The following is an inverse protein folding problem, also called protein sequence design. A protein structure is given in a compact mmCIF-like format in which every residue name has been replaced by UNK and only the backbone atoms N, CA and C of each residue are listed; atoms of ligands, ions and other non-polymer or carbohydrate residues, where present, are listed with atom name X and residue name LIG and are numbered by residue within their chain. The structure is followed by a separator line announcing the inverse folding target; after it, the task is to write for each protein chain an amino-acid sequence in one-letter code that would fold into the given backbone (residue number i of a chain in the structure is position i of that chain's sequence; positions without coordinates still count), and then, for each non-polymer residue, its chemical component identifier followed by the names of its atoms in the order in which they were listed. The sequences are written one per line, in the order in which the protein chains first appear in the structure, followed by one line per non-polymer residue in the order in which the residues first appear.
data_IF_914998359270
#
_entry.id   IF_914998359270
#
_cell.length_a   1.000
_cell.length_b   1.000
_cell.length_c   1.000
_cell.angle_alpha   90.00
_cell.angle_beta   90.00
_cell.angle_gamma   90.00
#
_symmetry.space_group_name_H-M   'P 1'
#
loop_
_entity.id
_entity.type
_entity.pdbx_description
1 polymer ?
#
# COMPACT_ATOMS: atom_id res chain seq x y z
N UNK A 1 0.29 -15.51 -24.57
CA UNK A 1 0.70 -16.28 -24.87
C UNK A 1 1.76 -16.12 -24.83
N UNK A 2 2.80 -17.34 -25.09
CA UNK A 2 4.41 -18.13 -25.25
C UNK A 2 4.02 -18.35 -26.76
N UNK A 3 5.16 -17.76 -27.48
CA UNK A 3 5.30 -18.01 -29.26
C UNK A 3 6.27 -18.43 -28.97
N UNK A 4 6.83 -20.00 -29.44
CA UNK A 4 8.37 -20.52 -29.55
C UNK A 4 8.51 -20.16 -30.92
N UNK A 5 9.57 -19.17 -31.13
CA UNK A 5 10.30 -18.93 -32.56
C UNK A 5 11.23 -19.75 -32.97
N UNK A 6 11.78 -20.48 -34.11
CA UNK A 6 13.21 -20.85 -34.21
C UNK A 6 13.69 -19.98 -34.48
N UNK A 7 15.18 -20.18 -33.86
CA UNK A 7 16.22 -18.77 -33.42
C UNK A 7 16.68 -18.88 -34.60
N UNK A 8 16.39 -18.67 -35.38
CA UNK A 8 17.00 -19.14 -37.53
C UNK A 8 16.88 -17.68 -37.67
N UNK A 9 15.50 -17.12 -37.11
CA UNK A 9 14.99 -15.76 -37.36
C UNK A 9 15.52 -14.22 -37.15
N UNK A 10 16.20 -14.75 -36.02
CA UNK A 10 17.17 -13.16 -35.01
C UNK A 10 17.20 -12.18 -36.08
N UNK A 11 18.17 -12.73 -36.86
CA UNK A 11 18.98 -11.66 -37.95
C UNK A 11 17.74 -10.61 -38.49
N UNK A 12 16.92 -10.53 -38.40
CA UNK A 12 15.92 -9.50 -39.53
C UNK A 12 15.39 -8.30 -38.47
N UNK A 13 15.49 -8.91 -37.05
CA UNK A 13 13.76 -8.14 -36.05
C UNK A 13 14.68 -6.73 -35.83
N UNK A 14 15.91 -6.65 -35.70
CA UNK A 14 16.79 -5.75 -34.86
C UNK A 14 17.03 -4.63 -35.28
N UNK A 15 16.54 -4.17 -36.43
CA UNK A 15 17.57 -2.79 -37.25
C UNK A 15 16.27 -1.95 -37.30
N UNK A 16 15.53 -1.75 -36.77
CA UNK A 16 14.40 -0.32 -37.38
C UNK A 16 13.74 0.54 -36.58
N UNK A 17 13.80 -0.21 -34.80
CA UNK A 17 13.37 0.38 -34.08
C UNK A 17 14.17 1.97 -33.92
N UNK A 18 13.83 3.02 -33.99
CA UNK A 18 14.35 4.27 -33.52
C UNK A 18 14.19 4.07 -31.77
N UNK A 19 15.08 4.79 -31.39
CA UNK A 19 15.52 4.94 -29.50
C UNK A 19 14.15 5.30 -29.12
N UNK A 20 13.38 4.86 -28.46
CA UNK A 20 12.40 5.39 -27.72
C UNK A 20 12.76 5.97 -26.58
N UNK A 21 12.14 7.15 -26.90
CA UNK A 21 12.11 8.51 -26.07
C UNK A 21 12.03 7.61 -24.39
N UNK A 22 12.28 7.74 -23.23
CA UNK A 22 12.24 7.72 -21.79
C UNK A 22 11.01 8.14 -21.71
N UNK A 23 10.28 7.07 -21.67
CA UNK A 23 8.74 7.70 -21.18
C UNK A 23 8.89 7.48 -19.28
N UNK A 24 8.26 9.23 -18.82
CA UNK A 24 8.20 9.63 -17.62
C UNK A 24 7.52 9.43 -17.22
N UNK A 25 7.17 8.94 -15.53
CA UNK A 25 6.05 8.42 -14.78
C UNK A 25 5.59 9.64 -13.53
N UNK A 26 4.76 10.29 -13.69
CA UNK A 26 4.37 11.27 -12.72
C UNK A 26 2.81 11.21 -11.82
N UNK A 27 2.79 11.38 -10.78
CA UNK A 27 1.67 11.47 -10.10
C UNK A 27 0.67 12.78 -10.01
N UNK A 28 -0.14 12.24 -10.18
CA UNK A 28 -1.82 13.37 -11.04
C UNK A 28 -2.69 13.15 -9.77
N UNK A 29 -2.94 12.27 -9.42
CA UNK A 29 -4.03 12.00 -8.40
C UNK A 29 -3.87 11.01 -7.06
N UNK A 30 -4.09 11.07 -5.78
CA UNK A 30 -4.16 10.71 -4.62
C UNK A 30 -5.57 10.32 -4.16
N UNK A 31 -5.33 9.43 -3.47
CA UNK A 31 -7.00 8.76 -2.30
C UNK A 31 -6.55 7.77 -1.38
N UNK A 32 -7.10 8.38 -0.11
CA UNK A 32 -7.00 7.48 0.95
C UNK A 32 -8.26 7.17 1.97
N UNK A 33 -7.97 6.45 2.77
CA UNK A 33 -8.97 5.93 3.40
C UNK A 33 -7.97 4.88 4.47
N UNK A 34 -8.23 6.03 5.58
CA UNK A 34 -7.36 5.73 7.41
C UNK A 34 -8.37 6.06 8.07
N UNK A 35 -7.76 5.73 9.51
CA UNK A 35 -8.49 5.99 10.67
C UNK A 35 -8.37 7.65 10.87
N UNK A 36 -7.52 8.51 9.95
CA UNK A 36 -6.86 9.62 10.35
C UNK A 36 -7.42 10.65 8.88
N UNK A 37 -8.16 9.89 8.17
CA UNK A 37 -8.95 10.84 7.30
C UNK A 37 -9.55 9.88 6.05
N UNK A 38 -10.03 10.33 5.51
CA UNK A 38 -10.77 9.83 4.49
C UNK A 38 -10.67 10.35 2.37
N UNK A 39 -9.85 11.47 3.01
CA UNK A 39 -9.02 12.50 1.76
C UNK A 39 -7.55 13.05 2.38
N UNK A 40 -6.71 12.80 0.95
CA UNK A 40 -5.30 13.08 1.38
C UNK A 40 -5.23 14.62 1.87
N UNK A 41 -5.83 15.80 1.54
CA UNK A 41 -5.96 16.98 2.56
C UNK A 41 -5.79 16.98 4.09
N UNK A 42 -7.14 16.33 4.38
CA UNK A 42 -7.85 15.94 5.64
C UNK A 42 -6.56 14.79 6.38
N UNK A 43 -6.23 14.33 5.79
CA UNK A 43 -5.28 12.57 6.18
C UNK A 43 -4.09 13.91 6.63
N UNK A 44 -3.93 14.42 5.20
CA UNK A 44 -2.20 15.08 6.15
C UNK A 44 -2.01 16.26 6.78
N UNK A 45 -3.03 16.88 6.97
CA UNK A 45 -3.19 17.76 8.05
C UNK A 45 -2.82 17.49 9.38
N UNK A 46 -3.76 16.38 9.50
CA UNK A 46 -3.58 15.19 11.06
C UNK A 46 -2.80 14.99 10.97
N UNK A 47 -1.81 13.96 9.89
CA UNK A 47 0.16 13.74 10.14
C UNK A 47 0.65 14.85 10.53
N UNK A 48 0.49 16.57 9.95
CA UNK A 48 0.81 17.44 10.74
C UNK A 48 1.38 17.94 12.22
N UNK A 49 -0.69 17.77 12.46
CA UNK A 49 -0.72 17.99 13.84
C UNK A 49 -0.23 16.60 14.99
N UNK A 50 0.16 15.93 14.56
CA UNK A 50 0.71 14.48 15.57
C UNK A 50 -0.14 13.71 15.62
N UNK A 51 -1.69 13.84 15.45
CA UNK A 51 -3.08 13.34 15.83
C UNK A 51 -2.90 11.58 15.46
N UNK A 52 -2.64 10.99 16.91
CA UNK A 52 -3.15 9.50 16.46
C UNK A 52 -4.60 9.15 16.32
N UNK A 53 -4.33 7.99 15.31
CA UNK A 53 -5.52 7.50 14.79
C UNK A 53 -5.95 6.06 15.36
N UNK A 54 -4.92 5.65 16.07
CA UNK A 54 -4.88 4.48 17.12
C UNK A 54 -6.03 4.64 18.70
N UNK A 55 -6.80 3.91 18.66
CA UNK A 55 -7.84 4.00 19.93
C UNK A 55 -7.79 1.94 20.15
N UNK A 56 -9.15 2.12 21.13
CA UNK A 56 -9.62 0.80 21.47
C UNK A 56 -10.31 0.57 19.88
N UNK A 57 -10.98 -0.77 19.65
CA UNK A 57 -11.29 -1.31 18.86
C UNK A 57 -12.48 -1.55 19.44
N UNK A 58 -13.72 -1.20 18.08
CA UNK A 58 -14.96 -0.72 18.41
C UNK A 58 -16.02 -1.70 17.42
N UNK A 59 -15.44 -2.15 16.62
CA UNK A 59 -16.15 -3.03 15.64
C UNK A 59 -16.37 -4.65 16.21
N UNK A 60 -16.05 -5.10 17.32
CA UNK A 60 -16.17 -6.27 17.76
C UNK A 60 -15.74 -6.54 19.33
N UNK A 61 -16.20 -7.41 19.82
CA UNK A 61 -16.10 -8.07 21.36
C UNK A 61 -14.20 -8.49 21.36
N UNK A 62 -13.69 -7.64 21.56
CA UNK A 62 -11.86 -8.01 21.91
C UNK A 62 -11.43 -8.21 23.06
N UNK A 63 -12.71 -8.12 24.33
CA UNK A 63 -12.85 -8.33 25.82
C UNK A 63 -11.45 -9.14 26.29
N UNK A 64 -11.58 -10.34 25.50
CA UNK A 64 -10.31 -11.57 26.06
C UNK A 64 -9.18 -11.58 25.19
N UNK A 65 -8.93 -10.51 24.50
CA UNK A 65 -7.86 -10.52 23.67
C UNK A 65 -6.27 -9.75 24.24
N UNK A 66 -5.18 -10.12 24.42
CA UNK A 66 -4.33 -9.71 24.76
C UNK A 66 -4.24 -7.74 23.87
N UNK A 67 -4.59 -7.74 22.81
CA UNK A 67 -4.13 -6.27 22.06
C UNK A 67 -5.92 -6.28 21.99
N UNK A 68 -6.10 -4.92 22.18
CA UNK A 68 -7.62 -4.40 21.96
C UNK A 68 -7.58 -2.75 21.84
N UNK A 69 -6.57 -2.48 20.80
CA UNK A 69 -6.45 -1.66 19.98
C UNK A 69 -6.01 -1.47 19.11
N UNK A 70 -6.10 -0.46 17.97
CA UNK A 70 -5.97 -0.57 16.61
C UNK A 70 -6.24 0.94 16.30
N UNK A 71 -5.77 1.31 14.83
CA UNK A 71 -5.72 2.28 13.67
C UNK A 71 -6.86 2.20 13.41
N UNK A 72 -8.22 1.80 13.76
CA UNK A 72 -9.81 1.39 13.15
C UNK A 72 -10.19 2.03 12.00
N UNK A 73 -11.09 2.63 11.39
CA UNK A 73 -11.81 3.25 10.30
C UNK A 73 -13.12 3.06 11.41
N UNK A 74 -12.91 4.04 11.98
CA UNK A 74 -15.04 4.33 12.66
C UNK A 74 -16.26 4.32 12.04
N UNK A 75 -15.54 5.57 10.89
CA UNK A 75 -16.85 5.92 10.43
C UNK A 75 -16.44 5.79 8.33
N UNK A 76 -17.06 4.73 8.01
CA UNK A 76 -16.72 4.49 6.38
C UNK A 76 -18.02 4.58 5.83
N UNK A 77 -17.94 5.55 4.56
CA UNK A 77 -19.34 5.67 3.83
C UNK A 77 -18.40 5.58 2.32
N UNK A 78 -19.41 4.64 1.22
CA UNK A 78 -19.08 4.17 0.03
C UNK A 78 -20.29 5.20 -0.69
N UNK A 79 -21.25 5.90 -0.13
CA UNK A 79 -22.19 7.01 -0.75
C UNK A 79 -21.29 7.37 -1.94
N UNK A 80 -21.69 7.46 -2.83
CA UNK A 80 -21.44 8.18 -4.11
C UNK A 80 -19.97 7.66 -5.24
N UNK A 81 -19.67 6.88 -4.13
CA UNK A 81 -18.48 5.66 -5.30
C UNK A 81 -18.66 4.41 -5.25
N UNK A 82 -19.03 3.78 -4.51
CA UNK A 82 -19.73 2.71 -4.84
C UNK A 82 -21.18 2.08 -5.00
N UNK A 83 -21.73 1.45 -6.03
CA UNK A 83 -22.90 1.24 -6.42
C UNK A 83 -23.20 0.73 -5.01
N UNK A 84 -24.88 0.54 -4.57
CA UNK A 84 -25.30 0.27 -2.99
C UNK A 84 -25.16 -1.07 -2.96
N UNK A 85 -25.60 -1.95 -4.03
CA UNK A 85 -25.80 -3.50 -4.55
C UNK A 85 -24.47 -4.31 -4.19
N UNK A 86 -23.62 -3.75 -4.65
CA UNK A 86 -22.11 -3.99 -4.17
C UNK A 86 -21.51 -3.17 -2.89
N UNK A 87 -21.66 -2.48 -1.98
CA UNK A 87 -21.75 -2.53 -0.82
C UNK A 87 -21.81 -3.30 0.16
N UNK A 88 -22.99 -3.58 -0.09
CA UNK A 88 -23.43 -4.74 0.93
C UNK A 88 -22.91 -6.39 0.99
N UNK A 89 -22.36 -6.62 -0.18
CA UNK A 89 -21.13 -7.67 0.02
C UNK A 89 -20.11 -7.95 -0.24
N UNK A 90 -19.52 -6.74 -0.71
CA UNK A 90 -17.82 -6.84 -0.85
C UNK A 90 -17.16 -6.63 0.89
N UNK A 91 -16.27 -7.24 0.69
CA UNK A 91 -14.95 -7.15 2.02
C UNK A 91 -14.42 -5.63 2.07
N UNK A 92 -14.29 -5.29 3.42
CA UNK A 92 -13.99 -3.82 3.43
C UNK A 92 -12.82 -3.15 3.10
N UNK A 93 -11.77 -4.16 2.63
CA UNK A 93 -10.52 -4.03 1.96
C UNK A 93 -11.01 -4.05 0.22
N UNK A 94 -11.67 -4.40 -0.24
CA UNK A 94 -12.37 -3.49 -1.64
C UNK A 94 -12.74 -2.29 -1.37
N UNK A 95 -13.72 -1.74 -0.37
CA UNK A 95 -14.68 -0.82 -0.38
C UNK A 95 -13.86 0.23 -0.46
N UNK A 96 -12.77 0.06 0.65
CA UNK A 96 -11.31 0.95 0.86
C UNK A 96 -11.19 1.37 -0.45
N UNK A 97 -10.35 -0.15 -1.03
CA UNK A 97 -9.80 0.13 -2.59
C UNK A 97 -10.77 0.97 -3.67
N UNK A 98 -11.85 0.64 -3.57
CA UNK A 98 -12.55 1.10 -4.80
C UNK A 98 -13.01 2.83 -4.24
N UNK A 99 -13.41 2.82 -2.97
CA UNK A 99 -13.52 4.44 -2.58
C UNK A 99 -11.98 5.16 -3.03
N UNK A 100 -11.06 4.87 -2.48
CA UNK A 100 -9.71 5.78 -2.89
C UNK A 100 -9.30 5.72 -3.73
N UNK A 101 -9.51 4.25 -4.79
CA UNK A 101 -9.27 4.44 -6.01
C UNK A 101 -9.81 5.70 -7.11
N UNK A 102 -11.37 5.76 -6.32
CA UNK A 102 -11.90 6.18 -7.66
C UNK A 102 -11.82 7.92 -6.55
N UNK A 103 -11.67 8.22 -5.49
CA UNK A 103 -10.95 9.43 -5.10
C UNK A 103 -9.69 10.10 -5.76
N UNK A 104 -8.96 9.05 -6.03
CA UNK A 104 -7.90 9.52 -6.47
C UNK A 104 -7.60 10.08 -7.81
N UNK A 105 -9.05 9.36 -8.78
CA UNK A 105 -9.28 10.01 -9.66
C UNK A 105 -9.86 10.96 -9.93
N UNK A 106 -10.56 11.47 -8.78
CA UNK A 106 -11.74 12.72 -8.61
C UNK A 106 -10.54 14.11 -8.70
N UNK A 107 -9.09 13.62 -7.39
CA UNK A 107 -8.20 14.34 -7.00
C UNK A 107 -7.26 14.55 -8.38
N UNK A 108 -7.48 13.84 -9.08
CA UNK A 108 -6.11 14.49 -10.49
C UNK A 108 -7.25 14.73 -11.58
N UNK A 109 -8.60 15.15 -11.19
CA UNK A 109 -9.28 15.78 -12.61
C UNK A 109 -9.77 15.36 -13.51
N UNK A 110 -9.55 13.86 -13.36
CA UNK A 110 -10.47 12.61 -14.08
C UNK A 110 -11.95 12.74 -14.09
N UNK A 111 -12.54 13.69 -14.88
CA UNK A 111 -13.81 13.67 -14.82
C UNK A 111 -14.62 12.73 -16.09
N UNK A 112 -15.33 12.75 -15.84
CA UNK A 112 -15.93 11.61 -17.39
C UNK A 112 -16.33 12.08 -18.63
N UNK A 113 -15.94 13.08 -19.14
CA UNK A 113 -15.50 13.70 -20.47
C UNK A 113 -14.08 13.14 -20.77
N UNK A 114 -13.23 13.46 -19.46
CA UNK A 114 -11.64 13.44 -19.62
C UNK A 114 -11.07 11.56 -20.00
N UNK A 115 -12.33 10.87 -18.60
CA UNK A 115 -12.04 9.42 -19.03
C UNK A 115 -12.78 8.84 -20.49
N UNK A 116 -13.74 9.53 -20.94
CA UNK A 116 -14.10 9.07 -22.45
C UNK A 116 -13.13 9.14 -23.18
N UNK A 117 -11.97 10.54 -23.00
CA UNK A 117 -10.58 10.21 -24.18
C UNK A 117 -9.63 9.32 -23.90
N UNK A 118 -9.36 8.52 -22.63
CA UNK A 118 -8.47 7.56 -22.63
C UNK A 118 -8.71 6.72 -23.39
N UNK A 119 -7.75 6.00 -23.79
CA UNK A 119 -7.75 4.86 -24.65
C UNK A 119 -7.73 3.72 -23.39
N UNK A 120 -8.84 3.03 -23.00
CA UNK A 120 -9.39 2.10 -22.24
C UNK A 120 -8.68 0.83 -22.28
N UNK A 121 -7.73 0.51 -23.33
CA UNK A 121 -6.64 -0.40 -23.18
C UNK A 121 -5.19 0.14 -22.35
N UNK A 122 -5.26 1.12 -22.38
CA UNK A 122 -4.08 1.80 -21.62
C UNK A 122 -4.09 2.01 -20.16
N UNK A 123 -5.41 1.78 -19.95
CA UNK A 123 -5.38 2.17 -18.61
C UNK A 123 -5.96 0.96 -17.60
N UNK A 124 -5.06 0.87 -16.79
CA UNK A 124 -4.78 0.15 -16.03
C UNK A 124 -4.89 -0.31 -14.26
N UNK A 125 -5.24 -0.89 -13.73
CA UNK A 125 -5.25 -1.16 -12.29
C UNK A 125 -4.67 -1.99 -11.12
N UNK A 126 -3.93 -2.04 -10.41
CA UNK A 126 -2.74 -2.30 -9.88
C UNK A 126 -2.71 -2.13 -8.19
N UNK A 127 -3.97 -2.55 -8.02
CA UNK A 127 -4.12 -2.30 -6.34
C UNK A 127 -4.38 -3.66 -5.39
N UNK A 128 -2.98 -3.75 -4.79
CA UNK A 128 -2.80 -5.20 -4.02
C UNK A 128 -3.46 -5.05 -2.77
N UNK A 129 -3.67 -6.27 -1.93
CA UNK A 129 -3.90 -6.59 -0.88
C UNK A 129 -3.05 -7.37 0.26
N UNK A 130 -2.54 -7.52 1.23
CA UNK A 130 -1.62 -8.58 1.62
C UNK A 130 -2.55 -10.10 1.62
N UNK A 131 -3.89 -9.86 2.30
CA UNK A 131 -4.37 -10.54 3.34
C UNK A 131 -5.81 -11.12 2.41
N UNK A 132 -6.46 -9.95 1.27
CA UNK A 132 -7.88 -9.77 0.92
C UNK A 132 -8.87 -9.93 1.79
N UNK A 133 -9.66 -10.30 1.02
CA UNK A 133 -10.89 -11.03 1.98
C UNK A 133 -11.04 -11.70 2.94
N UNK A 134 -10.59 -11.90 3.93
CA UNK A 134 -10.21 -12.70 5.16
C UNK A 134 -11.35 -12.19 5.86
N UNK A 135 -12.39 -12.27 5.89
CA UNK A 135 -13.93 -11.80 6.77
C UNK A 135 -14.60 -12.50 5.84
N UNK A 136 -14.99 -12.48 4.50
CA UNK A 136 -15.73 -12.91 3.55
C UNK A 136 -14.86 -14.73 3.48
N UNK A 137 -13.96 -15.08 3.58
CA UNK A 137 -13.28 -16.12 4.00
C UNK A 137 -13.64 -16.90 5.17
N UNK A 138 -13.56 -16.06 6.18
CA UNK A 138 -13.82 -16.64 7.63
C UNK A 138 -15.32 -16.88 7.68
N UNK A 139 -16.38 -16.05 6.97
CA UNK A 139 -17.50 -16.09 7.37
C UNK A 139 -18.14 -17.62 6.63
N UNK A 140 -17.74 -17.70 5.34
CA UNK A 140 -17.29 -19.31 4.34
C UNK A 140 -16.83 -20.19 5.28
N UNK A 141 -16.36 -20.30 5.67
CA UNK A 141 -15.68 -21.19 6.72
C UNK A 141 -17.18 -21.64 7.88
N UNK A 142 -17.23 -20.73 8.71
CA UNK A 142 -18.42 -20.75 9.67
C UNK A 142 -20.10 -21.44 9.17
N UNK A 143 -19.87 -20.89 7.78
CA UNK A 143 -21.14 -21.16 7.15
C UNK A 143 -20.85 -23.20 6.40
N UNK A 144 -20.14 -23.27 6.05
CA UNK A 144 -19.15 -24.81 5.54
C UNK A 144 -19.51 -25.40 6.98
N UNK A 145 -19.24 -25.22 8.45
CA UNK A 145 -19.30 -25.73 9.42
C UNK A 145 -20.72 -26.64 9.41
N UNK A 146 -21.75 -26.12 8.86
CA UNK A 146 -23.04 -26.22 8.96
C UNK A 146 -23.06 -27.35 7.67
N UNK A 147 -23.09 -26.56 6.82
CA UNK A 147 -23.08 -27.49 5.47
C UNK A 147 -22.71 -26.22 4.07
N UNK A 148 -21.79 -27.00 3.04
CA UNK A 148 -21.73 -26.52 2.02
C UNK A 148 -22.26 -25.31 0.91
N UNK A 149 -24.03 -26.39 1.46
CA UNK A 149 -24.81 -25.52 1.14
C UNK A 149 -25.48 -24.18 1.27
N UNK A 150 -24.67 -23.86 2.46
CA UNK A 150 -25.10 -22.69 3.36
C UNK A 150 -24.11 -21.32 2.78
N UNK A 151 -22.48 -21.90 2.17
CA UNK A 151 -21.75 -20.87 1.73
C UNK A 151 -22.39 -20.04 0.88
N UNK A 152 -21.52 -18.95 0.99
CA UNK A 152 -22.12 -17.73 0.13
C UNK A 152 -21.34 -17.84 -1.42
N UNK A 153 -22.60 -18.10 -2.38
CA UNK A 153 -21.83 -18.31 -3.49
C UNK A 153 -20.66 -17.34 -4.38
N UNK A 154 -20.75 -16.26 -3.74
CA UNK A 154 -19.26 -15.46 -4.12
C UNK A 154 -18.08 -15.54 -3.03
N UNK A 155 -18.26 -16.34 -1.82
CA UNK A 155 -17.20 -16.10 -1.23
C UNK A 155 -15.71 -16.44 -1.68
N UNK A 156 -15.96 -17.39 -2.92
CA UNK A 156 -14.42 -17.33 -3.24
C UNK A 156 -13.74 -16.03 -4.12
N UNK A 157 -14.51 -15.68 -4.68
CA UNK A 157 -13.88 -14.08 -5.83
C UNK A 157 -13.92 -12.91 -4.63
N UNK A 158 -14.60 -13.00 -3.65
CA UNK A 158 -14.95 -11.73 -2.59
C UNK A 158 -13.43 -11.90 -1.68
N UNK A 159 -13.08 -13.54 -1.55
CA UNK A 159 -11.59 -13.26 -0.48
C UNK A 159 -10.74 -13.02 -1.40
N UNK A 160 -10.48 -13.56 -2.93
CA UNK A 160 -9.20 -13.04 -3.74
C UNK A 160 -8.61 -11.68 -4.00
N UNK A 161 -7.41 -11.84 -3.41
CA UNK A 161 -6.76 -10.21 -3.50
C UNK A 161 -6.76 -10.01 -4.93
N UNK A 162 -7.09 -10.38 -5.87
CA UNK A 162 -7.28 -9.57 -7.39
C UNK A 162 -8.47 -8.57 -7.47
N UNK A 163 -9.94 -9.11 -6.58
CA UNK A 163 -10.82 -9.02 -7.18
C UNK A 163 -11.82 -7.81 -6.87
N UNK A 164 -11.15 -7.06 -5.65
CA UNK A 164 -11.18 -5.80 -5.82
C UNK A 164 -10.66 -4.55 -6.89
N UNK A 165 -9.29 -4.76 -7.37
CA UNK A 165 -8.55 -4.14 -8.80
C UNK A 165 -9.55 -4.23 -10.13
N UNK A 166 -10.37 -6.25 -9.82
CA UNK A 166 -10.76 -6.10 -11.11
C UNK A 166 -12.44 -6.11 -11.15
N UNK A 167 -13.15 -5.26 -9.86
CA UNK A 167 -13.94 -4.53 -9.74
C UNK A 167 -13.81 -3.29 -10.36
N UNK A 168 -13.01 -3.04 -9.60
CA UNK A 168 -12.52 -1.36 -9.86
C UNK A 168 -12.57 -1.03 -11.70
N UNK A 169 -12.12 -2.10 -12.09
CA UNK A 169 -11.78 -2.28 -13.70
C UNK A 169 -13.35 -2.84 -14.21
N UNK A 170 -13.80 -3.41 -14.24
CA UNK A 170 -15.32 -3.53 -14.09
C UNK A 170 -16.05 -2.50 -14.51
N UNK A 171 -16.07 -1.41 -13.29
CA UNK A 171 -16.73 -0.16 -13.05
C UNK A 171 -16.10 0.51 -13.78
N UNK A 172 -14.70 0.87 -13.97
CA UNK A 172 -14.55 1.76 -15.08
C UNK A 172 -14.07 1.92 -16.46
N UNK A 173 -14.83 0.61 -16.49
CA UNK A 173 -14.40 -0.06 -18.21
C UNK A 173 -13.30 0.21 -18.85
N UNK A 174 -11.96 -0.10 -17.59
CA UNK A 174 -10.66 0.14 -18.07
C UNK A 174 -10.32 -1.40 -18.19
N UNK A 175 -9.71 -1.49 -19.36
CA UNK A 175 -9.07 -2.71 -20.17
C UNK A 175 -7.28 -2.96 -20.43
N UNK A 176 -6.55 -2.25 -19.25
CA UNK A 176 -5.17 -2.10 -19.60
C UNK A 176 -4.93 -3.46 -18.55
N UNK A 177 -3.85 -2.94 -18.12
CA UNK A 177 -3.09 -4.05 -17.16
C UNK A 177 -4.03 -4.36 -15.69
N UNK A 178 -4.37 -5.60 -15.46
CA UNK A 178 -5.38 -5.77 -14.20
C UNK A 178 -4.71 -7.32 -13.63
N UNK A 179 -4.18 -7.22 -12.46
CA UNK A 179 -3.38 -8.24 -11.49
C UNK A 179 -3.24 -8.10 -9.90
N UNK A 180 -2.90 -8.75 -9.69
CA UNK A 180 -2.57 -8.47 -8.18
C UNK A 180 -1.42 -8.78 -7.76
N UNK A 181 -0.87 -7.85 -6.46
CA UNK A 181 0.59 -8.66 -5.70
C UNK A 181 -0.13 -9.01 -4.31
N UNK A 182 0.45 -9.91 -3.95
CA UNK A 182 0.36 -9.57 -2.26
C UNK A 182 1.88 -10.11 -2.02
N UNK A 183 2.57 -9.28 -1.32
CA UNK A 183 4.04 -9.80 -0.51
C UNK A 183 4.06 -8.85 1.01
N UNK A 184 2.75 -9.14 1.55
CA UNK A 184 3.00 -8.53 2.92
C UNK A 184 2.89 -7.49 3.25
N UNK A 185 3.45 -6.92 3.97
CA UNK A 185 3.61 -5.14 4.24
C UNK A 185 4.06 -4.42 2.90
N UNK A 186 5.13 -5.39 2.32
CA UNK A 186 5.12 -4.46 0.73
C UNK A 186 4.37 -4.43 -0.09
N UNK A 187 3.24 -5.08 -0.13
CA UNK A 187 2.33 -4.72 -1.51
C UNK A 187 1.86 -4.18 -1.82
N UNK A 188 1.77 -2.69 -1.23
CA UNK A 188 1.53 -1.48 -2.26
C UNK A 188 3.21 -1.24 -3.00
N UNK A 189 3.88 -1.44 -2.37
CA UNK A 189 5.24 -0.38 -2.90
C UNK A 189 5.76 -1.30 -3.94
N UNK A 190 5.23 -2.77 -4.27
CA UNK A 190 5.54 -4.09 -5.62
C UNK A 190 4.18 -3.17 -6.11
N UNK A 191 2.87 -3.09 -6.21
CA UNK A 191 2.18 -2.46 -6.89
C UNK A 191 2.38 -1.37 -7.76
N UNK A 192 2.82 -0.18 -6.88
CA UNK A 192 3.40 1.21 -7.52
C UNK A 192 4.35 0.84 -8.54
N UNK A 193 5.40 0.53 -8.20
CA UNK A 193 6.76 -0.03 -9.05
C UNK A 193 6.90 -0.31 -10.14
N UNK A 194 5.89 -1.68 -9.85
CA UNK A 194 5.30 -2.17 -11.36
C UNK A 194 4.38 -1.63 -11.94
N UNK A 195 3.37 -0.67 -11.44
CA UNK A 195 2.48 0.51 -12.18
C UNK A 195 3.09 1.41 -13.10
N UNK A 196 4.52 1.34 -12.51
CA UNK A 196 5.35 2.64 -12.94
C UNK A 196 5.73 2.27 -14.03
N UNK A 197 6.17 0.68 -14.03
CA UNK A 197 7.32 0.35 -14.97
C UNK A 197 6.00 -0.26 -16.47
N UNK A 198 5.09 -0.40 -16.23
CA UNK A 198 4.25 -0.54 -17.43
C UNK A 198 3.96 0.56 -18.11
N UNK A 199 4.05 1.57 -17.71
CA UNK A 199 3.68 2.96 -17.74
C UNK A 199 5.56 3.35 -18.71
N UNK A 200 6.35 2.76 -18.45
CA UNK A 200 8.24 2.91 -18.81
C UNK A 200 8.03 2.48 -19.82
N UNK A 201 7.56 1.16 -20.00
CA UNK A 201 7.20 0.19 -20.94
C UNK A 201 6.46 0.35 -22.10
N UNK A 202 5.63 1.20 -21.90
CA UNK A 202 4.66 1.62 -23.24
C UNK A 202 3.06 0.90 -23.05
N UNK A 203 3.44 -0.13 -22.08
CA UNK A 203 1.88 -0.68 -21.93
C UNK A 203 0.84 -0.36 -21.44
N UNK A 204 0.94 1.27 -20.80
CA UNK A 204 -0.15 1.70 -20.10
C UNK A 204 0.46 3.21 -19.87
N UNK A 205 -0.34 4.17 -20.52
CA UNK A 205 -0.71 5.57 -19.79
C UNK A 205 -0.69 6.32 -18.75
N UNK A 206 -2.17 5.30 -18.51
CA UNK A 206 -2.11 5.34 -16.70
C UNK A 206 -2.70 4.26 -15.92
N UNK A 207 -2.44 4.51 -14.64
CA UNK A 207 -2.20 3.16 -13.79
C UNK A 207 -2.89 3.72 -12.33
N UNK A 208 -3.88 2.91 -12.33
CA UNK A 208 -4.28 2.83 -10.56
C UNK A 208 -3.53 2.26 -9.83
N UNK A 209 -3.11 2.39 -8.67
CA UNK A 209 -1.61 1.96 -8.32
C UNK A 209 -1.78 1.99 -6.57
N UNK A 210 -1.57 1.32 -5.74
CA UNK A 210 -1.29 1.17 -4.33
C UNK A 210 -1.92 0.04 -3.90
N UNK A 211 -2.65 0.48 -2.13
CA UNK A 211 -2.74 -1.35 -1.55
C UNK A 211 -3.64 -0.73 -0.77
N UNK A 212 -4.88 -2.00 0.00
CA UNK A 212 -5.50 -1.50 0.72
C UNK A 212 -5.64 -3.66 1.60
N UNK A 213 -5.76 -2.87 2.54
CA UNK A 213 -6.31 -4.45 3.43
C UNK A 213 -7.17 -3.64 4.72
N UNK A 214 -8.51 -4.95 4.92
CA UNK A 214 -9.21 -4.58 6.12
C UNK A 214 -9.26 -5.75 7.16
N UNK A 215 -7.58 -6.22 7.82
CA UNK A 215 -7.43 -7.32 8.82
C UNK A 215 -8.27 -7.07 10.38
N UNK A 216 -8.57 -6.00 11.05
CA UNK A 216 -9.06 -5.25 12.05
C UNK A 216 -10.63 -6.18 12.21
N UNK A 217 -9.93 -7.62 12.50
CA UNK A 217 -11.27 -8.68 12.59
C UNK A 217 -10.86 -9.56 13.40
N UNK A 218 -11.69 -10.08 14.19
CA UNK A 218 -11.32 -11.05 14.97
C UNK A 218 -10.33 -12.24 14.73
N UNK A 219 -10.57 -12.86 13.62
CA UNK A 219 -9.25 -14.12 13.29
C UNK A 219 -8.63 -13.00 12.82
N UNK A 220 -8.28 -11.80 12.12
CA UNK A 220 -7.05 -11.00 12.18
C UNK A 220 -6.23 -10.87 13.14
N UNK A 221 -6.91 -10.13 14.03
CA UNK A 221 -6.07 -10.01 15.66
C UNK A 221 -5.74 -10.78 16.29
N UNK A 222 -6.49 -12.51 16.50
CA UNK A 222 -5.71 -13.54 17.01
C UNK A 222 -4.57 -14.56 16.40
N UNK A 223 -5.08 -13.91 14.46
CA UNK A 223 -3.73 -14.48 14.39
C UNK A 223 -2.14 -13.68 14.29
N UNK A 224 -2.31 -12.14 14.36
CA UNK A 224 -1.05 -11.34 14.48
C UNK A 224 -0.54 -11.95 16.64
N UNK A 225 -1.54 -11.56 17.08
CA UNK A 225 -1.62 -12.18 18.37
C UNK A 225 -0.74 -13.65 18.78
N UNK A 226 -1.24 -14.24 18.02
CA UNK A 226 -0.27 -15.97 17.95
C UNK A 226 0.79 -15.77 17.54
N UNK A 227 1.38 -15.34 16.42
CA UNK A 227 2.77 -14.93 16.18
C UNK A 227 3.28 -13.82 17.32
N UNK A 228 2.52 -13.20 17.97
CA UNK A 228 3.34 -12.07 19.01
C UNK A 228 3.98 -11.00 18.80
N UNK A 229 3.25 -10.20 18.02
CA UNK A 229 3.87 -9.43 16.61
C UNK A 229 3.33 -8.15 17.10
N UNK A 230 1.93 -7.98 18.05
CA UNK A 230 1.33 -6.65 18.52
C UNK A 230 1.77 -6.49 19.54
N UNK A 231 1.49 -4.52 20.05
CA UNK A 231 1.72 -4.12 21.33
C UNK A 231 1.00 -4.55 21.77
N UNK A 232 0.88 -4.56 22.92
CA UNK A 232 -0.06 -5.15 24.04
C UNK A 232 -0.52 -4.09 25.13
N UNK A 233 0.15 -2.32 24.89
CA UNK A 233 -0.30 -0.88 25.54
C UNK A 233 -1.91 -0.48 25.68
N UNK A 234 -2.66 -1.77 25.96
CA UNK A 234 -4.03 -1.21 25.75
C UNK A 234 -4.49 0.58 27.12
N UNK A 235 -3.36 0.39 27.40
CA UNK A 235 -3.58 1.31 29.10
C UNK A 235 -3.41 3.10 28.18
N UNK A 236 -2.88 2.79 26.73
CA UNK A 236 -2.41 4.17 26.49
C UNK A 236 -2.38 4.15 25.00
N UNK A 237 -3.46 3.95 23.92
CA UNK A 237 -3.13 3.43 22.61
C UNK A 237 -2.52 4.17 21.81
N UNK A 238 -3.16 5.67 21.74
CA UNK A 238 -2.54 6.66 21.26
C UNK A 238 -1.08 6.68 21.33
N UNK A 239 -0.33 6.08 22.39
CA UNK A 239 1.33 6.05 22.50
C UNK A 239 1.26 4.35 21.77
N UNK A 240 0.93 3.65 21.88
CA UNK A 240 1.23 1.88 21.57
C UNK A 240 2.24 2.10 20.49
N UNK A 241 1.86 2.58 19.31
CA UNK A 241 2.88 2.83 18.15
C UNK A 241 3.92 3.89 18.42
N UNK A 242 5.27 3.54 18.67
CA UNK A 242 6.20 4.32 18.86
C UNK A 242 7.74 3.17 18.10
N UNK A 243 7.97 4.07 16.90
CA UNK A 243 8.81 3.45 16.31
C UNK A 243 9.98 3.93 16.49
N UNK A 244 11.16 3.39 16.60
CA UNK A 244 12.28 3.79 17.00
C UNK A 244 12.31 4.05 18.99
N UNK A 245 11.25 4.50 19.31
CA UNK A 245 11.55 4.57 21.12
C UNK A 245 12.30 3.97 21.51
N UNK A 246 12.79 4.20 23.01
CA UNK A 246 13.28 3.71 23.99
C UNK A 246 13.66 4.67 24.99
N UNK A 247 12.67 4.02 25.62
CA UNK A 247 12.17 5.10 27.12
C UNK A 247 13.20 4.91 28.42
N UNK A 248 14.08 5.67 28.74
CA UNK A 248 14.49 5.09 30.20
C UNK A 248 13.66 5.93 30.93
N UNK A 249 13.27 5.29 31.97
CA UNK A 249 12.85 5.81 33.28
C UNK A 249 13.41 5.06 34.36
N UNK A 250 14.17 5.71 35.20
CA UNK A 250 14.32 5.04 36.46
C UNK A 250 14.75 3.67 36.72
N UNK A 251 14.98 3.31 36.18
CA UNK A 251 15.68 1.73 36.14
C UNK A 251 14.50 0.53 35.20
N UNK A 252 13.86 1.17 34.55
CA UNK A 252 13.43 0.19 33.44
C UNK A 252 13.12 0.71 32.16
N UNK A 253 13.88 -0.14 31.73
CA UNK A 253 14.13 -0.03 30.11
C UNK A 253 12.65 -0.01 29.22
N UNK A 254 11.76 0.72 28.55
CA UNK A 254 10.09 0.85 28.52
C UNK A 254 10.38 0.91 26.99
N UNK A 255 10.00 -0.98 26.04
CA UNK A 255 10.51 -0.66 25.15
C UNK A 255 9.22 -0.71 23.78
N UNK A 256 9.63 -0.54 22.94
CA UNK A 256 8.44 -0.71 22.17
C UNK A 256 8.35 -2.33 21.97
N UNK A 257 7.04 -2.63 21.61
CA UNK A 257 6.63 -4.05 22.03
C UNK A 257 6.09 -4.53 21.16
N UNK A 258 5.97 -4.33 20.48
CA UNK A 258 5.06 -4.91 18.68
C UNK A 258 4.61 -3.47 17.85
N UNK A 259 4.16 -3.82 16.68
CA UNK A 259 3.58 -3.12 15.75
C UNK A 259 2.06 -3.21 16.24
N UNK A 260 1.22 -1.82 15.98
CA UNK A 260 -0.50 -1.30 16.28
C UNK A 260 -1.04 -1.74 14.57
N UNK A 261 -1.60 -3.16 15.08
CA UNK A 261 -2.47 -3.32 13.55
C UNK A 261 -3.17 -1.55 13.15
N UNK A 262 -3.77 -1.12 11.94
CA UNK A 262 -4.14 -0.53 10.94
C UNK A 262 -4.63 -0.60 9.86
N UNK A 263 -6.22 -0.62 8.93
CA UNK A 263 -6.33 -0.85 8.14
C UNK A 263 -6.94 0.49 7.21
N UNK A 264 -7.40 0.25 5.92
CA UNK A 264 -7.47 0.98 4.76
C UNK A 264 -7.35 0.88 3.72
N UNK A 265 -6.87 1.75 3.49
CA UNK A 265 -6.47 2.00 1.47
C UNK A 265 -5.41 2.93 1.36
N UNK A 266 -4.08 2.98 0.65
CA UNK A 266 -3.62 4.27 -0.46
C UNK A 266 -3.89 3.97 -1.59
N UNK A 267 -4.37 5.14 -2.58
CA UNK A 267 -4.28 4.98 -3.94
C UNK A 267 -3.45 5.83 -4.89
N UNK A 268 -2.62 5.87 -5.46
CA UNK A 268 -1.78 6.90 -6.72
C UNK A 268 -2.38 6.47 -7.67
N UNK A 269 -2.84 8.24 -8.79
CA UNK A 269 -2.99 7.97 -9.98
C UNK A 269 -1.43 8.11 -11.08
N UNK A 270 -1.07 7.22 -11.16
CA UNK A 270 -0.21 6.98 -12.32
C UNK A 270 -0.06 7.62 -13.27
N UNK A 271 0.89 8.70 -14.30
CA UNK A 271 0.70 9.03 -15.64
C UNK A 271 1.61 9.45 -16.36
N UNK A 272 1.62 8.72 -18.03
CA UNK A 272 2.82 9.22 -18.42
C UNK A 272 2.80 10.74 -18.22
N UNK A 273 3.73 11.42 -18.70
CA UNK A 273 4.16 12.82 -18.24
C UNK A 273 3.65 13.59 -19.54
N UNK A 274 3.75 13.00 -20.97
CA UNK A 274 3.22 13.85 -22.06
C UNK A 274 1.64 14.01 -22.33
N UNK A 275 1.27 12.16 -21.49
CA UNK A 275 -0.43 12.21 -21.52
C UNK A 275 -0.90 13.17 -20.53
N UNK A 276 -0.09 12.91 -19.45
CA UNK A 276 -0.83 14.27 -18.00
C UNK A 276 -1.25 15.45 -18.73
N UNK A 277 0.52 16.48 -19.34
CA UNK A 277 0.51 17.54 -19.74
C UNK A 277 -0.42 17.69 -20.83
N UNK A 278 -0.94 17.01 -21.77
CA UNK A 278 -1.55 16.84 -22.93
C UNK A 278 -3.22 17.05 -22.59
N UNK A 279 -3.70 16.63 -21.37
CA UNK A 279 -5.11 17.01 -20.27
C UNK A 279 -4.97 18.00 -19.69
N UNK A 280 -3.77 18.97 -19.53
CA UNK A 280 -3.70 19.96 -18.35
C UNK A 280 -3.19 19.42 -17.09
N UNK A 281 -3.37 18.25 -16.90
CA UNK A 281 -3.07 17.53 -15.33
C UNK A 281 -2.32 18.10 -14.06
N UNK A 282 -2.52 18.27 -12.90
CA UNK A 282 -2.13 18.66 -11.72
C UNK A 282 -1.07 17.13 -11.80
N UNK A 283 0.81 17.97 -11.08
CA UNK A 283 1.34 16.54 -11.43
C UNK A 283 2.08 17.35 -9.96
N UNK A 284 2.17 16.63 -9.07
CA UNK A 284 2.25 16.42 -7.66
C UNK A 284 3.69 16.19 -7.30
N UNK A 285 4.27 14.93 -8.32
CA UNK A 285 5.85 14.34 -7.80
C UNK A 285 6.01 13.42 -9.24
N UNK A 286 7.16 13.40 -9.43
CA UNK A 286 7.61 12.44 -10.46
C UNK A 286 8.20 11.15 -9.78
N UNK A 287 7.69 9.66 -10.04
CA UNK A 287 8.42 8.70 -9.63
C UNK A 287 9.57 8.34 -10.73
N UNK A 288 11.21 8.45 -10.11
CA UNK A 288 12.09 8.19 -10.40
C UNK A 288 12.67 7.09 -10.23
N UNK A 289 12.46 6.26 -9.64
CA UNK A 289 12.89 4.98 -9.71
C UNK A 289 12.56 4.00 -7.79
N UNK A 290 12.49 2.73 -7.83
CA UNK A 290 12.60 2.01 -7.10
C UNK A 290 12.67 0.29 -7.24
N UNK A 291 12.91 -0.37 -6.14
CA UNK A 291 13.63 -1.76 -6.35
C UNK A 291 13.22 -2.61 -5.02
N UNK A 292 13.54 -3.76 -5.20
CA UNK A 292 12.90 -4.85 -4.70
C UNK A 292 13.67 -5.87 -4.13
N UNK A 293 14.21 -6.57 -3.12
CA UNK A 293 15.19 -6.99 -2.64
C UNK A 293 14.68 -8.38 -1.77
N UNK A 294 15.34 -9.22 -1.63
CA UNK A 294 14.78 -10.79 -0.56
C UNK A 294 16.32 -10.68 0.47
N UNK A 295 15.44 -10.83 1.60
CA UNK A 295 16.42 -11.06 2.69
C UNK A 295 17.38 -12.45 2.62
N UNK A 296 16.15 -13.76 2.11
CA UNK A 296 16.53 -14.80 1.76
C UNK A 296 17.07 -15.62 3.47
N UNK A 297 16.31 -14.95 5.01
CA UNK A 297 17.32 -15.15 6.10
C UNK A 297 16.21 -16.03 7.18
N UNK A 298 14.59 -15.69 6.98
CA UNK A 298 13.83 -15.80 7.91
C UNK A 298 12.47 -15.53 7.58
N UNK A 299 11.24 -16.08 7.69
CA UNK A 299 9.85 -15.83 7.30
C UNK A 299 9.52 -14.48 7.67
N UNK A 300 9.85 -14.28 9.40
CA UNK A 300 9.58 -12.99 9.94
C UNK A 300 10.68 -11.87 10.63
N UNK A 301 11.63 -12.30 10.58
CA UNK A 301 12.82 -11.81 10.99
C UNK A 301 13.16 -11.06 10.34
N UNK A 302 14.05 -9.67 10.22
CA UNK A 302 14.95 -9.09 9.04
C UNK A 302 16.72 -9.61 9.01
N UNK A 303 17.24 -9.67 8.39
CA UNK A 303 18.67 -10.15 7.81
C UNK A 303 19.04 -9.25 9.32
N UNK A 304 19.94 -10.13 9.64
CA UNK A 304 20.64 -9.28 10.96
C UNK A 304 21.17 -8.10 10.98
N UNK A 305 22.53 -8.05 9.68
CA UNK A 305 22.83 -6.97 9.24
C UNK A 305 22.04 -5.86 8.06
N UNK A 306 20.43 -6.24 8.21
CA UNK A 306 20.49 -4.84 7.45
C UNK A 306 20.84 -4.86 5.33
N UNK A 307 21.19 -5.77 5.23
CA UNK A 307 21.84 -6.34 3.92
C UNK A 307 20.69 -5.98 3.22
N UNK A 308 19.54 -6.70 2.58
CA UNK A 308 18.52 -6.68 2.06
C UNK A 308 17.66 -5.08 1.90
N UNK A 309 17.39 -4.04 3.20
CA UNK A 309 17.22 -3.09 3.03
C UNK A 309 18.36 -2.27 2.57
N UNK A 310 19.55 -2.73 2.69
CA UNK A 310 20.81 -1.68 2.26
C UNK A 310 20.77 -1.76 0.51
N UNK A 311 20.51 -3.14 0.40
CA UNK A 311 20.98 -3.21 -1.38
C UNK A 311 19.72 -2.72 -1.69
N UNK A 312 18.33 -2.59 -1.01
CA UNK A 312 17.05 -2.37 -1.95
C UNK A 312 17.06 -0.45 -1.95
N UNK A 313 17.74 -0.01 -0.98
CA UNK A 313 17.96 1.29 -1.40
C UNK A 313 18.80 1.86 -2.69
N UNK A 314 19.68 1.19 -2.45
CA UNK A 314 21.38 1.62 -3.57
C UNK A 314 21.17 1.32 -4.57
N UNK A 315 20.05 -0.08 -5.01
CA UNK A 315 19.44 -0.42 -6.44
C UNK A 315 18.17 0.54 -6.58
N UNK A 316 17.42 1.32 -5.40
CA UNK A 316 16.20 2.29 -5.84
C UNK A 316 16.72 3.31 -6.24
N UNK A 317 18.31 4.18 -5.44
CA UNK A 317 18.91 5.09 -5.84
C UNK A 317 19.54 4.84 -7.37
N UNK A 318 20.14 4.42 -7.40
CA UNK A 318 20.61 3.95 -9.29
C UNK A 318 19.76 3.68 -10.30
N UNK A 319 18.53 3.20 -9.77
CA UNK A 319 17.11 2.62 -10.56
C UNK A 319 17.11 4.37 -11.13
N UNK A 320 17.33 5.07 -10.03
CA UNK A 320 16.98 7.01 -10.22
C UNK A 320 17.12 7.81 -10.72
N UNK A 321 18.55 7.19 -10.39
CA UNK A 321 19.74 7.81 -11.29
C UNK A 321 20.53 9.14 -10.63
N UNK A 322 20.22 8.84 -9.03
CA UNK A 322 20.22 10.01 -7.79
C UNK A 322 21.09 9.54 -6.98
N UNK A 323 21.98 10.21 -6.32
CA UNK A 323 23.02 9.79 -5.36
C UNK A 323 22.10 9.90 -4.07
N UNK A 324 22.90 9.62 -2.77
CA UNK A 324 22.17 9.72 -1.55
C UNK A 324 22.57 10.89 -0.98
N UNK A 325 23.06 12.06 -1.37
CA UNK A 325 22.85 13.35 -0.78
C UNK A 325 21.81 14.23 -1.45
N UNK A 326 21.08 13.77 -2.32
CA UNK A 326 20.12 14.55 -3.19
C UNK A 326 18.46 13.97 -1.89
N UNK A 327 18.53 13.19 -1.28
CA UNK A 327 17.26 12.67 -0.37
C UNK A 327 17.67 13.62 0.67
N UNK A 328 16.33 14.27 0.55
CA UNK A 328 16.14 14.93 1.69
C UNK A 328 14.61 14.47 2.95
N UNK A 329 13.88 13.30 2.38
CA UNK A 329 13.01 12.81 3.61
C UNK A 329 13.32 10.85 3.13
N UNK A 330 12.90 10.43 4.26
CA UNK A 330 12.53 9.01 4.27
C UNK A 330 11.17 9.10 5.03
N UNK A 331 10.26 8.36 4.69
CA UNK A 331 9.05 8.04 5.34
C UNK A 331 9.39 6.81 5.71
N UNK A 332 10.14 6.12 6.85
CA UNK A 332 10.52 4.68 7.00
C UNK A 332 9.38 3.45 7.13
N UNK A 333 9.85 2.36 7.31
CA UNK A 333 9.02 1.28 7.82
C UNK A 333 8.82 1.20 9.28
N UNK A 334 9.70 1.23 9.67
CA UNK A 334 9.10 1.49 11.51
C UNK A 334 8.08 0.68 11.98
N UNK A 335 8.15 -0.34 11.74
CA UNK A 335 6.94 -0.89 12.69
C UNK A 335 6.51 -0.60 14.18
N UNK A 336 7.05 -0.25 14.64
CA UNK A 336 7.50 -0.05 16.41
C UNK A 336 7.31 -1.40 16.84
N UNK A 337 8.81 -2.28 15.81
CA UNK A 337 8.89 -4.06 16.16
C UNK A 337 10.54 -3.72 16.93
N UNK A 338 10.68 -4.56 17.88
CA UNK A 338 12.15 -4.11 18.36
C UNK A 338 12.91 -4.50 17.66
N UNK A 339 12.97 -5.87 16.62
CA UNK A 339 14.00 -6.19 15.58
C UNK A 339 13.93 -5.55 14.46
N UNK A 340 12.96 -5.17 14.06
CA UNK A 340 12.65 -4.61 12.43
C UNK A 340 13.17 -2.80 12.56
N UNK A 341 12.52 -2.32 13.05
CA UNK A 341 13.15 -0.84 13.59
C UNK A 341 14.66 -0.50 13.55
N UNK A 342 15.15 -1.47 14.45
CA UNK A 342 16.93 -1.51 14.87
C UNK A 342 17.40 -1.66 13.58
N UNK A 343 17.30 -2.49 12.47
CA UNK A 343 18.10 -3.17 11.71
C UNK A 343 17.66 -1.79 10.39
N UNK A 344 16.22 -1.57 10.20
CA UNK A 344 15.71 -0.58 9.66
C UNK A 344 17.00 0.72 9.57
N UNK A 345 16.64 1.56 11.23
CA UNK A 345 17.73 2.21 11.42
C UNK A 345 19.01 2.45 10.88
N UNK A 346 19.84 1.18 11.52
CA UNK A 346 20.87 0.44 10.82
C UNK A 346 21.27 0.40 9.57
N UNK A 347 20.06 0.47 8.84
CA UNK A 347 20.26 0.27 7.45
C UNK A 347 20.29 1.82 6.80
N UNK A 348 19.48 2.58 7.06
CA UNK A 348 19.41 4.28 7.30
C UNK A 348 21.08 4.62 7.37
N UNK A 349 21.18 4.53 8.34
CA UNK A 349 22.82 4.83 8.86
C UNK A 349 23.22 4.95 7.70
N UNK A 350 23.79 3.67 7.57
CA UNK A 350 24.84 2.90 6.58
C UNK A 350 24.49 3.83 5.01
N UNK A 351 23.28 4.05 4.44
CA UNK A 351 22.96 4.52 3.47
C UNK A 351 23.05 6.29 3.47
N UNK A 352 22.64 6.94 4.74
CA UNK A 352 22.75 8.20 4.44
C UNK A 352 23.14 8.55 5.40
N UNK A 353 24.07 8.35 6.36
CA UNK A 353 24.31 8.82 7.84
C UNK A 353 25.49 9.99 7.74
N UNK A 354 25.51 10.36 6.26
CA UNK A 354 26.76 11.53 6.27
C UNK A 354 25.85 12.73 5.33
N UNK A 355 24.01 12.35 5.42
CA UNK A 355 23.43 13.45 4.56
C UNK A 355 22.98 14.26 6.23
N UNK A 356 23.32 15.61 6.71
CA UNK A 356 23.28 15.92 7.40
C UNK A 356 21.46 16.88 7.08
N UNK A 357 20.76 16.91 5.81
CA UNK A 357 19.63 17.41 5.54
C UNK A 357 18.71 16.54 5.68
N UNK A 358 18.73 15.18 5.68
CA UNK A 358 17.63 13.81 5.84
C UNK A 358 17.09 13.70 6.95
N UNK A 359 15.82 14.07 6.81
CA UNK A 359 14.58 13.96 7.82
C UNK A 359 14.20 12.98 7.73
N UNK A 360 14.16 11.89 9.07
CA UNK A 360 13.41 10.33 8.87
C UNK A 360 12.11 10.15 9.67
N UNK A 361 11.11 9.90 9.64
CA UNK A 361 9.96 9.80 10.43
C UNK A 361 9.22 8.43 10.24
N UNK A 362 8.42 7.92 10.36
CA UNK A 362 7.44 7.13 10.30
C UNK A 362 6.14 7.51 10.66
N UNK A 363 4.57 7.57 9.31
CA UNK A 363 3.81 7.64 9.68
C UNK A 363 2.71 6.69 10.32
N UNK A 364 3.64 5.18 10.55
CA UNK A 364 2.81 4.01 11.51
C UNK A 364 2.76 4.59 12.83
N UNK A 365 3.50 5.65 13.61
CA UNK A 365 3.39 6.03 15.02
C UNK A 365 1.86 6.72 14.88
N UNK A 366 1.31 7.23 13.94
CA UNK A 366 -0.17 7.61 14.13
C UNK A 366 -0.97 7.05 13.38
N UNK A 367 -1.05 6.28 12.44
CA UNK A 367 -1.52 5.48 11.88
C UNK A 367 -1.83 3.66 11.84
N UNK A 368 -1.03 3.47 12.52
CA UNK A 368 -0.40 2.03 12.97
C UNK A 368 0.14 1.77 11.62
N UNK A 369 -0.04 -0.10 11.36
CA UNK A 369 0.56 -1.09 10.56
C UNK A 369 -0.58 -1.67 9.56
N UNK A 370 -0.89 -0.47 8.15
CA UNK A 370 -2.08 -0.93 7.76
C UNK A 370 -1.36 -2.28 6.15
N UNK A 371 -0.80 -3.14 6.70
CA UNK A 371 -0.32 -4.33 6.35
C UNK A 371 0.59 -3.70 4.90
N UNK A 372 -0.77 -4.61 4.10
CA UNK A 372 -0.38 -4.16 2.49
C UNK A 372 -0.49 -3.01 1.67
N UNK A 373 -1.44 -2.21 2.41
CA UNK A 373 -1.68 -0.73 2.24
C UNK A 373 -0.48 0.44 3.13
N UNK A 374 -0.56 -0.47 3.73
CA UNK A 374 1.24 0.85 4.40
C UNK A 374 1.66 1.57 3.30
N UNK A 375 2.50 1.07 2.42
CA UNK A 375 3.45 1.78 1.50
C UNK A 375 3.02 2.74 0.69
N UNK A 376 1.26 2.37 0.16
CA UNK A 376 0.63 3.40 -0.89
C UNK A 376 0.19 4.59 0.30
N UNK A 377 -0.20 4.55 1.49
CA UNK A 377 -0.70 5.51 2.12
C UNK A 377 0.27 6.25 2.44
N UNK A 378 1.48 5.75 2.48
CA UNK A 378 3.09 6.30 3.37
C UNK A 378 3.40 7.20 2.27
N UNK A 379 2.76 6.77 0.48
CA UNK A 379 3.53 7.30 -0.59
C UNK A 379 2.76 8.33 -0.87
N UNK A 380 1.45 8.71 -0.26
CA UNK A 380 0.44 9.42 -0.03
C UNK A 380 0.62 10.78 1.04
N UNK A 381 1.40 10.75 1.50
CA UNK A 381 2.13 11.38 2.97
C UNK A 381 3.37 11.95 2.52
N UNK A 382 3.87 11.00 1.48
CA UNK A 382 5.37 11.55 0.92
C UNK A 382 5.31 12.51 -0.34
N UNK A 383 4.32 12.45 -0.78
CA UNK A 383 4.22 12.79 -2.37
C UNK A 383 3.41 14.29 -1.87
N UNK A 384 2.95 14.84 -0.63
CA UNK A 384 2.47 16.10 0.12
C UNK A 384 3.50 16.29 0.70
#
# INVERSE_FOLDING_TARGET
MAIAMNMENEAMVSKNNPPMEKRRVVVTGMGVETSLGYDPHTFYENLLQGNSGISHIEDFDCSNFPTRIAGEIKSFSTEGWVAPKLSRRMDKFMLYLLTAGKKALADGGVTEQVMAEFDKAKCGILIGSALGGMKVFHEAIQAFKISYKKMNPFCVPLATTNMGSAMLAIDLGWMGTNYSISSACATSNFCILNSANHIIKGEADVMLCGGSDAAIIPIGLAGFVAVRALSQRNNDPAKASRPWDCVIFLHCIENRDGFVMGEGAGVLLLEELEHAKKRGATIYAEFLGGSFTCDAYHMTEPHPDGAGVIICIERALAHAGITKEQINYVNAHATSTPAGDLKEYKALVHCFGQNPELKVNSTKSMIGHLLGAAGAVEAVATVQ
#
